data_IF_650490140369
#
_entry.id   IF_650490140369
#
_cell.length_a   1.000
_cell.length_b   1.000
_cell.length_c   1.000
_cell.angle_alpha   90.00
_cell.angle_beta   90.00
_cell.angle_gamma   90.00
#
_symmetry.space_group_name_H-M   'P 1'
#
loop_
_entity.id
_entity.type
_entity.pdbx_description
1 polymer ?
#
# COMPACT_ATOMS: atom_id res chain seq x y z
N UNK A 1 43.56 67.48 -4.87
CA UNK A 1 42.70 66.54 -5.52
C UNK A 1 42.45 65.58 -4.11
N UNK A 2 41.65 64.80 -3.57
CA UNK A 2 41.27 63.87 -2.66
C UNK A 2 40.44 63.09 -3.26
N UNK A 3 40.81 61.52 -3.67
CA UNK A 3 39.72 60.91 -3.94
C UNK A 3 39.41 60.05 -2.50
N UNK A 4 38.21 60.09 -2.57
CA UNK A 4 37.62 59.07 -1.26
C UNK A 4 37.20 57.76 -2.50
N UNK A 5 38.12 56.64 -1.93
CA UNK A 5 37.40 55.49 -2.44
C UNK A 5 36.26 55.17 -1.84
N UNK A 6 35.30 54.86 -2.54
CA UNK A 6 33.89 54.05 -1.81
C UNK A 6 34.30 52.31 -1.89
N UNK A 7 34.60 52.20 -0.67
CA UNK A 7 34.43 50.33 -0.46
C UNK A 7 33.14 49.82 -0.52
N UNK A 8 32.74 49.18 -1.40
CA UNK A 8 31.79 48.67 -1.71
C UNK A 8 31.46 47.08 -0.95
N UNK A 9 30.84 47.08 0.54
CA UNK A 9 30.64 45.44 1.07
C UNK A 9 29.26 44.97 0.16
N UNK A 10 30.05 43.94 -0.33
CA UNK A 10 29.10 42.97 -0.96
C UNK A 10 28.85 42.70 0.30
N UNK A 11 27.03 42.87 0.74
CA UNK A 11 26.28 41.70 1.61
C UNK A 11 25.74 40.30 0.51
N UNK A 12 26.96 39.28 0.81
CA UNK A 12 26.82 38.06 0.47
C UNK A 12 25.35 37.50 1.11
N UNK A 13 23.84 37.05 0.02
CA UNK A 13 22.67 37.05 0.52
C UNK A 13 22.82 35.83 1.14
N UNK A 14 22.60 35.25 2.57
CA UNK A 14 22.61 33.85 2.68
C UNK A 14 21.02 33.91 2.62
N UNK A 15 21.13 32.51 1.71
CA UNK A 15 19.96 31.81 1.14
C UNK A 15 19.28 31.08 2.35
N UNK A 16 18.08 31.18 2.43
CA UNK A 16 17.43 30.17 3.50
C UNK A 16 17.75 28.67 3.60
N UNK A 17 18.16 27.96 4.37
CA UNK A 17 18.23 26.41 4.22
C UNK A 17 16.66 26.35 4.76
N UNK A 18 15.49 26.20 3.66
CA UNK A 18 14.51 25.34 3.82
C UNK A 18 15.02 24.51 4.54
N UNK A 19 14.13 24.91 5.88
CA UNK A 19 13.77 23.81 6.99
C UNK A 19 13.31 22.43 6.79
N UNK A 20 13.42 21.29 6.70
CA UNK A 20 12.51 19.69 6.85
C UNK A 20 11.29 20.45 7.11
N UNK A 21 10.40 19.28 6.26
CA UNK A 21 9.01 19.75 7.01
C UNK A 21 8.52 18.03 7.11
N UNK A 22 7.93 18.22 8.56
CA UNK A 22 8.21 16.67 9.28
C UNK A 22 6.46 16.52 8.83
N UNK A 23 5.91 17.25 8.36
CA UNK A 23 4.18 17.08 8.19
C UNK A 23 4.31 16.13 6.65
N UNK A 24 4.68 16.87 5.66
CA UNK A 24 5.32 16.43 4.52
C UNK A 24 5.91 15.03 4.25
N UNK A 25 6.88 14.68 5.37
CA UNK A 25 7.96 13.96 5.68
C UNK A 25 6.65 12.34 6.15
N UNK A 26 6.16 12.97 7.05
CA UNK A 26 4.87 11.91 7.41
C UNK A 26 4.42 11.42 6.41
N UNK A 27 3.93 12.50 5.86
CA UNK A 27 2.49 11.86 4.50
C UNK A 27 3.69 11.00 3.78
N UNK A 28 4.96 10.93 3.16
CA UNK A 28 5.24 10.82 2.06
C UNK A 28 5.97 9.19 3.18
N UNK A 29 6.59 9.41 4.27
CA UNK A 29 6.47 8.19 5.22
C UNK A 29 5.78 7.30 4.85
N UNK A 30 4.30 7.52 5.11
CA UNK A 30 3.08 6.51 5.62
C UNK A 30 2.90 5.86 3.78
N UNK A 31 3.50 6.52 3.35
CA UNK A 31 2.51 5.81 1.27
C UNK A 31 3.79 4.69 1.08
N UNK A 32 5.15 5.08 1.29
CA UNK A 32 5.84 4.90 0.92
C UNK A 32 7.16 4.07 1.50
N UNK A 33 7.10 4.31 2.66
CA UNK A 33 8.31 3.79 3.63
C UNK A 33 7.77 2.56 4.62
N UNK A 34 6.59 3.16 5.27
CA UNK A 34 5.91 2.30 6.59
C UNK A 34 5.59 0.88 6.03
N UNK A 35 5.25 0.45 4.72
CA UNK A 35 5.18 -1.17 4.47
C UNK A 35 6.16 -2.15 5.07
N UNK A 36 7.83 -1.54 5.02
CA UNK A 36 8.69 -2.51 5.50
C UNK A 36 9.38 -1.67 7.01
N UNK A 37 9.76 -0.40 6.47
CA UNK A 37 10.17 0.16 7.60
C UNK A 37 8.85 0.75 8.89
N UNK A 38 8.21 0.52 8.67
CA UNK A 38 6.80 0.43 10.02
C UNK A 38 6.40 2.18 9.85
N UNK A 39 5.19 2.60 10.36
CA UNK A 39 5.34 3.88 10.28
C UNK A 39 6.07 4.86 11.21
N UNK A 40 6.18 4.67 12.15
CA UNK A 40 7.54 5.08 13.27
C UNK A 40 8.74 4.90 12.80
N UNK A 41 9.03 3.91 11.60
CA UNK A 41 10.18 3.63 11.44
C UNK A 41 11.33 2.68 12.10
N UNK A 42 10.00 1.63 13.11
CA UNK A 42 10.35 0.68 14.22
C UNK A 42 10.14 -0.44 12.42
N UNK A 43 11.19 -1.27 11.65
CA UNK A 43 10.39 -2.22 10.38
C UNK A 43 9.71 -3.51 11.37
N UNK A 44 9.51 -3.78 10.15
CA UNK A 44 8.41 -5.33 10.40
C UNK A 44 9.16 -6.16 10.26
N UNK A 45 10.65 -6.63 10.00
CA UNK A 45 11.25 -7.60 9.71
C UNK A 45 12.99 -7.25 10.29
N UNK A 46 13.21 -8.29 10.75
CA UNK A 46 14.97 -8.10 11.16
C UNK A 46 16.16 -8.03 10.11
N UNK A 47 15.74 -8.31 8.88
CA UNK A 47 16.41 -8.01 7.39
C UNK A 47 16.08 -6.60 7.10
N UNK A 48 15.19 -5.75 7.17
CA UNK A 48 14.84 -4.63 6.78
C UNK A 48 15.47 -3.76 8.16
N UNK A 49 16.36 -2.76 7.66
CA UNK A 49 16.96 -1.93 8.87
C UNK A 49 15.80 -1.21 9.47
N UNK A 50 16.15 -0.33 10.70
CA UNK A 50 15.22 0.70 11.40
C UNK A 50 15.49 1.72 10.88
N UNK A 51 14.56 3.18 10.57
CA UNK A 51 14.95 4.23 10.43
C UNK A 51 14.38 4.87 11.76
N UNK A 52 13.91 4.74 12.56
CA UNK A 52 13.47 5.66 14.16
C UNK A 52 14.93 5.78 14.52
N UNK A 53 14.90 6.88 15.38
CA UNK A 53 15.82 7.88 16.15
C UNK A 53 17.28 7.84 14.86
N UNK A 54 17.43 7.48 14.06
CA UNK A 54 18.38 7.42 13.09
C UNK A 54 19.10 8.69 12.42
N UNK A 55 20.04 9.47 12.65
CA UNK A 55 20.81 10.92 12.16
C UNK A 55 19.85 11.41 11.05
N UNK A 56 19.43 12.06 11.13
CA UNK A 56 18.70 12.46 9.98
C UNK A 56 19.55 13.39 8.27
N UNK A 57 20.90 13.54 8.71
CA UNK A 57 22.26 13.40 7.32
C UNK A 57 22.51 12.26 7.22
N UNK A 58 22.78 11.40 8.06
CA UNK A 58 22.77 9.60 7.86
C UNK A 58 21.67 9.40 6.75
N UNK A 59 19.96 9.37 7.15
CA UNK A 59 19.41 9.07 6.15
C UNK A 59 19.19 9.85 5.01
N UNK A 60 19.24 10.77 4.81
CA UNK A 60 19.39 11.72 3.73
C UNK A 60 20.52 11.00 3.14
N UNK A 61 21.76 11.34 3.35
CA UNK A 61 22.90 10.26 2.44
C UNK A 61 22.84 9.28 1.82
N UNK A 62 22.28 8.39 2.76
CA UNK A 62 21.42 7.24 2.37
C UNK A 62 20.61 6.54 1.28
N UNK A 63 19.93 7.80 1.36
CA UNK A 63 18.76 7.57 0.33
C UNK A 63 19.02 8.57 -1.07
N UNK A 64 20.06 9.21 -0.83
CA UNK A 64 21.17 9.91 -1.76
C UNK A 64 21.70 9.35 -2.59
N UNK A 65 22.76 8.44 -1.94
CA UNK A 65 22.84 6.70 -2.26
C UNK A 65 22.48 5.56 -3.13
N UNK A 66 21.80 5.86 -2.42
CA UNK A 66 20.27 4.78 -3.42
C UNK A 66 19.94 5.46 -4.36
N UNK A 67 19.73 6.63 -4.43
CA UNK A 67 19.07 7.39 -5.69
C UNK A 67 19.81 7.34 -6.86
N UNK A 68 20.77 7.59 -6.81
CA UNK A 68 22.49 7.98 -7.72
C UNK A 68 22.74 6.38 -8.07
N UNK A 69 22.42 5.41 -7.17
CA UNK A 69 23.30 4.18 -7.04
C UNK A 69 24.76 3.91 -6.60
N UNK A 70 25.23 4.77 -6.05
CA UNK A 70 26.37 4.29 -5.22
C UNK A 70 26.24 3.46 -4.26
N UNK A 71 24.96 3.34 -3.29
CA UNK A 71 24.33 2.43 -2.88
C UNK A 71 23.58 1.43 -3.34
N UNK A 72 23.67 -0.45 -3.66
CA UNK A 72 22.97 -0.86 -4.34
C UNK A 72 22.19 -1.55 -3.16
N UNK A 73 20.48 -1.43 -3.44
CA UNK A 73 19.34 -2.45 -3.07
C UNK A 73 18.11 -2.42 -4.17
N UNK A 74 18.12 -3.21 -4.91
CA UNK A 74 17.29 -3.45 -6.25
C UNK A 74 15.55 -2.81 -5.67
N UNK A 75 15.44 -2.97 -4.62
CA UNK A 75 14.01 -2.62 -4.21
C UNK A 75 14.49 -1.16 -3.28
N UNK A 76 15.42 -0.69 -2.68
CA UNK A 76 15.59 0.51 -2.75
C UNK A 76 16.22 1.34 -3.46
N UNK A 77 16.36 1.72 -4.41
CA UNK A 77 17.41 2.09 -5.23
C UNK A 77 15.64 2.85 -6.41
N UNK A 78 15.08 1.53 -6.64
CA UNK A 78 13.25 2.02 -7.42
C UNK A 78 12.87 3.09 -6.50
N UNK A 79 12.54 2.61 -4.92
CA UNK A 79 11.75 3.50 -4.05
C UNK A 79 12.60 5.57 -4.26
N UNK A 80 13.84 4.99 -3.75
CA UNK A 80 14.91 6.32 -3.99
C UNK A 80 15.13 7.30 -4.94
N UNK A 81 14.48 6.50 -6.63
CA UNK A 81 14.67 7.34 -7.71
C UNK A 81 13.30 8.00 -8.26
N UNK A 82 12.65 7.52 -7.06
CA UNK A 82 11.24 7.86 -7.30
C UNK A 82 10.82 9.77 -6.31
N UNK A 83 12.49 9.60 -5.60
CA UNK A 83 11.91 10.64 -4.20
C UNK A 83 12.52 12.32 -4.83
N UNK A 84 11.83 12.98 -4.70
CA UNK A 84 12.60 14.26 -4.69
C UNK A 84 13.60 14.80 -3.57
N UNK A 85 14.76 15.81 -3.76
CA UNK A 85 15.26 15.99 -2.63
C UNK A 85 14.77 16.46 -2.03
N UNK A 86 14.01 17.31 -2.21
CA UNK A 86 12.84 18.02 -0.86
C UNK A 86 12.35 16.94 -0.01
N UNK A 87 11.94 15.97 -0.64
CA UNK A 87 11.05 14.45 -0.18
C UNK A 87 12.12 13.85 0.65
N UNK A 88 13.29 13.48 0.18
CA UNK A 88 14.75 13.02 0.98
C UNK A 88 14.49 13.48 2.46
N UNK A 89 14.90 14.84 2.57
CA UNK A 89 14.87 15.79 3.62
C UNK A 89 13.70 15.61 4.43
N UNK A 90 12.36 15.62 4.00
CA UNK A 90 11.51 15.95 4.91
C UNK A 90 11.23 14.25 5.47
N UNK A 91 11.27 13.05 4.43
CA UNK A 91 11.63 11.32 5.12
C UNK A 91 12.56 11.48 6.16
N UNK A 92 13.83 12.11 5.70
CA UNK A 92 14.68 11.76 6.98
C UNK A 92 14.57 12.46 7.75
N UNK A 93 13.97 13.89 8.27
CA UNK A 93 14.00 14.72 9.27
C UNK A 93 12.69 14.10 10.01
N UNK A 94 11.67 13.46 9.26
CA UNK A 94 10.76 12.72 10.01
C UNK A 94 11.19 11.55 10.96
N UNK A 95 11.98 10.23 10.52
CA UNK A 95 12.19 9.18 10.37
C UNK A 95 13.27 9.62 12.09
N UNK A 96 13.96 10.75 12.07
CA UNK A 96 15.07 11.43 12.73
C UNK A 96 14.17 11.34 14.80
N UNK A 97 13.16 12.14 14.28
CA UNK A 97 12.41 12.54 15.34
C UNK A 97 11.92 11.44 15.98
N UNK A 98 11.72 10.53 14.88
CA UNK A 98 10.95 9.27 15.96
C UNK A 98 11.75 8.92 17.17
N UNK A 99 10.82 7.96 18.27
CA UNK A 99 12.01 7.65 19.28
C UNK A 99 12.20 6.20 18.91
N UNK A 100 13.94 6.04 19.12
CA UNK A 100 14.45 5.22 19.11
C UNK A 100 13.64 3.41 19.42
N UNK A 101 14.10 2.46 18.34
CA UNK A 101 13.23 1.20 18.73
C UNK A 101 14.26 0.65 20.09
N UNK A 102 12.99 -0.57 20.21
CA UNK A 102 13.90 -1.27 21.77
C UNK A 102 14.57 -2.13 21.17
N UNK A 103 15.10 -2.80 21.94
CA UNK A 103 15.94 -4.25 21.13
C UNK A 103 14.67 -5.39 20.92
N UNK A 104 14.62 -5.78 19.75
CA UNK A 104 13.77 -7.09 19.52
C UNK A 104 12.33 -6.33 18.94
N UNK A 105 12.13 -4.89 18.97
CA UNK A 105 11.02 -4.42 18.68
C UNK A 105 10.69 -4.76 17.27
N UNK A 106 9.67 -5.01 16.52
CA UNK A 106 9.15 -4.97 15.32
C UNK A 106 7.73 -4.43 15.47
N UNK A 107 7.77 -4.07 14.01
CA UNK A 107 5.89 -3.23 13.91
C UNK A 107 5.34 -4.26 13.17
N UNK A 108 3.98 -4.25 13.76
CA UNK A 108 3.20 -4.64 13.06
C UNK A 108 3.12 -4.57 11.49
N UNK A 109 2.96 -5.10 10.17
CA UNK A 109 3.21 -5.26 9.07
C UNK A 109 1.98 -4.49 8.40
N UNK A 110 2.22 -3.43 8.24
CA UNK A 110 1.11 -2.21 8.03
C UNK A 110 -0.35 -2.10 9.11
N UNK A 111 -0.03 -1.12 9.90
CA UNK A 111 -1.22 -0.78 10.95
C UNK A 111 -2.25 -0.48 10.67
N UNK A 112 -2.54 0.37 9.00
CA UNK A 112 -3.19 0.58 8.59
C UNK A 112 -3.74 -0.57 7.12
N UNK A 113 -3.18 -1.47 7.06
CA UNK A 113 -3.87 -2.57 6.75
C UNK A 113 -4.65 -3.79 7.80
N UNK A 114 -6.05 -2.56 7.95
CA UNK A 114 -6.52 -3.17 8.76
C UNK A 114 -7.26 -4.40 8.85
N UNK A 115 -7.36 -5.32 9.22
CA UNK A 115 -7.21 -6.72 9.07
C UNK A 115 -8.80 -6.81 8.78
N UNK A 116 -9.63 -6.81 7.47
CA UNK A 116 -10.60 -7.37 6.97
C UNK A 116 -11.55 -8.05 7.71
N UNK A 117 -12.01 -7.67 8.81
CA UNK A 117 -12.63 -8.16 9.31
C UNK A 117 -13.92 -8.54 8.53
N UNK A 118 -14.09 -8.99 7.87
CA UNK A 118 -15.30 -9.02 6.71
C UNK A 118 -15.34 -10.74 7.01
N UNK A 119 -16.44 -10.17 8.18
CA UNK A 119 -17.70 -11.41 8.44
C UNK A 119 -18.97 -11.60 7.75
N UNK A 120 -18.35 -12.40 7.20
CA UNK A 120 -19.48 -12.64 5.67
C UNK A 120 -20.87 -12.53 6.78
N UNK A 121 -22.06 -11.69 6.13
CA UNK A 121 -23.26 -11.91 7.10
C UNK A 121 -23.96 -13.29 7.27
N UNK A 122 -24.42 -13.86 8.02
CA UNK A 122 -25.55 -14.75 7.81
C UNK A 122 -26.27 -14.57 7.24
N UNK A 123 -26.84 -15.25 6.26
CA UNK A 123 -28.03 -14.66 5.46
C UNK A 123 -27.82 -13.90 4.33
N UNK A 124 -26.09 -13.60 3.80
CA UNK A 124 -25.57 -12.52 2.89
C UNK A 124 -26.83 -12.80 1.18
N UNK A 125 -26.91 -13.96 1.50
CA UNK A 125 -28.03 -14.59 -0.05
C UNK A 125 -29.10 -13.73 -0.30
N UNK A 126 -29.68 -13.58 0.69
CA UNK A 126 -31.20 -12.70 1.37
C UNK A 126 -30.61 -11.05 0.50
N UNK A 127 -29.85 -10.56 0.99
CA UNK A 127 -29.43 -8.77 1.03
C UNK A 127 -27.72 -8.69 -0.29
N UNK A 128 -27.26 -9.82 -1.00
CA UNK A 128 -26.47 -9.21 -1.36
C UNK A 128 -26.87 -9.49 -2.92
N UNK A 129 -26.25 -9.21 -4.17
CA UNK A 129 -26.53 -9.42 -5.32
C UNK A 129 -25.31 -10.29 -6.12
N UNK A 130 -25.66 -11.49 -6.77
CA UNK A 130 -25.26 -11.88 -7.36
C UNK A 130 -24.56 -11.51 -8.64
N UNK A 131 -23.50 -11.03 -8.73
CA UNK A 131 -22.95 -9.91 -10.22
C UNK A 131 -22.66 -10.46 -11.15
N UNK A 132 -21.81 -11.67 -10.81
CA UNK A 132 -21.34 -12.19 -12.05
C UNK A 132 -21.05 -13.53 -11.54
N UNK A 133 -20.96 -14.36 -12.69
CA UNK A 133 -20.64 -16.28 -12.43
C UNK A 133 -19.25 -16.09 -13.81
N UNK A 134 -18.36 -17.01 -13.70
CA UNK A 134 -17.08 -17.05 -14.18
C UNK A 134 -17.26 -18.61 -13.95
N UNK A 135 -16.79 -19.30 -15.02
CA UNK A 135 -16.97 -20.50 -15.31
C UNK A 135 -14.96 -21.06 -15.62
N UNK A 136 -14.22 -21.66 -14.58
CA UNK A 136 -12.63 -22.31 -14.68
C UNK A 136 -12.90 -23.78 -15.09
N UNK A 137 -12.87 -23.99 -16.05
CA UNK A 137 -12.31 -24.77 -16.79
C UNK A 137 -11.15 -26.06 -16.70
N UNK A 138 -9.96 -25.25 -16.21
CA UNK A 138 -8.86 -26.24 -16.29
C UNK A 138 -8.44 -26.66 -14.35
N UNK A 139 -9.62 -26.04 -13.62
CA UNK A 139 -9.95 -26.59 -12.26
C UNK A 139 -11.30 -27.22 -11.87
N UNK A 140 -12.28 -27.19 -13.15
CA UNK A 140 -13.41 -27.55 -12.87
C UNK A 140 -14.40 -27.24 -12.03
N UNK A 141 -14.14 -25.32 -11.79
CA UNK A 141 -14.69 -25.01 -11.14
C UNK A 141 -15.52 -23.84 -11.68
N UNK A 142 -17.01 -23.52 -10.71
CA UNK A 142 -17.33 -22.16 -11.02
C UNK A 142 -17.41 -21.50 -9.67
N UNK A 143 -17.38 -19.98 -10.03
CA UNK A 143 -17.38 -19.38 -9.24
C UNK A 143 -18.25 -17.88 -9.50
N UNK A 144 -18.98 -17.77 -8.38
CA UNK A 144 -20.58 -16.57 -8.07
C UNK A 144 -20.04 -15.83 -7.23
N UNK A 145 -20.05 -14.28 -8.06
CA UNK A 145 -19.45 -13.28 -7.28
C UNK A 145 -20.49 -12.53 -6.59
N UNK A 146 -20.38 -12.03 -5.89
CA UNK A 146 -21.48 -11.24 -4.69
C UNK A 146 -20.84 -9.67 -4.15
N UNK A 147 -21.99 -8.95 -4.26
CA UNK A 147 -21.58 -7.36 -3.85
C UNK A 147 -22.68 -7.17 -2.82
N UNK A 148 -22.66 -6.67 -1.56
CA UNK A 148 -23.95 -6.09 -0.84
C UNK A 148 -24.14 -4.70 -1.69
N UNK A 149 -25.17 -4.57 -0.60
CA UNK A 149 -26.09 -2.92 -1.31
C UNK A 149 -25.57 -1.97 -1.36
N UNK A 150 -24.43 -1.82 -0.47
CA UNK A 150 -24.04 -0.05 -0.67
C UNK A 150 -22.58 -0.66 -1.63
N UNK A 151 -22.05 -1.48 -2.56
CA UNK A 151 -21.32 -1.50 -3.56
C UNK A 151 -22.30 -1.52 -5.01
N UNK A 152 -23.67 -2.64 -4.96
CA UNK A 152 -23.97 -2.24 -5.66
C UNK A 152 -24.39 -1.02 -6.44
N UNK A 153 -25.12 -0.43 -5.20
CA UNK A 153 -25.75 1.08 -5.82
C UNK A 153 -24.44 1.91 -6.03
N UNK A 154 -23.19 2.03 -5.62
CA UNK A 154 -22.17 2.79 -5.50
C UNK A 154 -21.97 2.69 -7.11
N UNK A 155 -22.00 1.43 -8.11
CA UNK A 155 -21.26 1.19 -8.56
C UNK A 155 -22.29 0.79 -10.38
N UNK A 156 -23.46 1.34 -9.75
CA UNK A 156 -24.61 1.52 -10.68
C UNK A 156 -25.11 3.41 -10.47
N UNK A 157 -24.58 4.05 -10.05
CA UNK A 157 -24.13 5.15 -10.09
C UNK A 157 -22.54 5.60 -10.35
N UNK A 158 -21.80 5.10 -10.74
CA UNK A 158 -20.50 4.96 -11.53
C UNK A 158 -19.62 5.85 -10.57
N UNK A 159 -20.04 5.49 -8.77
CA UNK A 159 -18.85 6.47 -8.16
C UNK A 159 -18.00 5.29 -7.33
N UNK A 160 -17.14 5.64 -6.85
CA UNK A 160 -15.94 4.85 -5.87
C UNK A 160 -16.98 4.07 -4.96
N UNK A 161 -16.49 2.95 -4.73
CA UNK A 161 -17.11 1.52 -3.64
C UNK A 161 -16.77 2.86 -2.25
N UNK A 162 -17.99 2.44 -1.36
CA UNK A 162 -17.62 4.01 -0.08
C UNK A 162 -16.90 2.65 1.29
N UNK A 163 -16.77 3.13 2.21
CA UNK A 163 -16.26 2.48 3.20
C UNK A 163 -17.72 1.55 3.34
N UNK A 164 -17.19 0.07 3.79
CA UNK A 164 -18.10 -0.46 3.95
C UNK A 164 -18.94 -1.80 2.45
N UNK A 165 -18.12 -1.45 1.87
CA UNK A 165 -18.27 -2.39 0.50
C UNK A 165 -17.85 -3.50 0.76
N UNK A 166 -18.88 -4.85 0.59
CA UNK A 166 -18.39 -6.09 0.59
C UNK A 166 -18.45 -6.84 -1.05
N UNK A 167 -17.36 -6.97 -1.21
CA UNK A 167 -17.40 -8.21 -2.52
C UNK A 167 -16.35 -9.38 -2.17
N UNK A 168 -16.99 -10.64 -2.69
CA UNK A 168 -16.86 -12.17 -2.84
C UNK A 168 -16.78 -12.56 -3.09
N UNK A 169 -16.36 -13.66 -3.43
CA UNK A 169 -16.75 -15.48 -4.54
C UNK A 169 -17.10 -16.69 -3.95
N UNK A 170 -18.14 -17.38 -3.66
CA UNK A 170 -18.24 -18.41 -3.61
C UNK A 170 -17.39 -19.41 -4.73
N UNK A 171 -16.70 -20.62 -4.21
CA UNK A 171 -15.98 -21.32 -5.51
C UNK A 171 -16.10 -22.86 -5.10
N UNK A 172 -16.82 -23.28 -6.38
CA UNK A 172 -17.88 -24.56 -6.11
C UNK A 172 -17.04 -25.46 -7.49
N UNK A 173 -17.38 -26.97 -7.02
CA UNK A 173 -16.81 -27.51 -7.62
C UNK A 173 -17.71 -27.81 -9.07
N UNK A 174 -17.58 -27.72 -9.97
CA UNK A 174 -18.79 -28.35 -11.12
C UNK A 174 -18.97 -29.72 -11.27
N UNK A 175 -20.37 -29.87 -11.06
CA UNK A 175 -21.45 -31.13 -11.50
C UNK A 175 -20.53 -31.76 -12.29
N UNK A 176 -20.33 -32.91 -12.66
CA UNK A 176 -19.43 -34.05 -13.36
C UNK A 176 -20.72 -34.57 -14.48
N UNK A 177 -20.43 -34.96 -15.45
CA UNK A 177 -21.47 -35.66 -16.68
C UNK A 177 -21.17 -36.90 -16.25
N UNK A 178 -21.75 -37.77 -17.34
CA UNK A 178 -21.26 -39.02 -17.16
C UNK A 178 -20.26 -38.97 -18.26
N UNK A 179 -19.61 -38.37 -18.56
CA UNK A 179 -18.60 -38.34 -19.55
C UNK A 179 -17.27 -38.10 -18.86
N UNK A 180 -17.65 -37.25 -17.46
CA UNK A 180 -16.26 -36.82 -16.52
C UNK A 180 -16.31 -35.18 -16.41
N UNK A 181 -16.98 -34.78 -17.64
CA UNK A 181 -16.95 -33.30 -17.94
C UNK A 181 -18.10 -31.98 -16.72
N UNK A 182 -17.72 -31.13 -16.89
CA UNK A 182 -18.58 -29.76 -16.21
C UNK A 182 -19.71 -29.72 -17.05
N UNK A 183 -20.99 -30.52 -16.11
CA UNK A 183 -22.25 -30.52 -16.61
C UNK A 183 -22.52 -28.87 -17.06
N UNK A 184 -23.31 -27.74 -17.71
CA UNK A 184 -22.94 -26.64 -18.24
C UNK A 184 -24.86 -26.85 -18.32
N UNK A 185 -25.42 -25.50 -17.15
CA UNK A 185 -26.78 -24.80 -16.96
C UNK A 185 -27.29 -24.75 -18.41
N UNK A 186 -28.42 -24.45 -18.16
CA UNK A 186 -29.13 -23.03 -19.21
C UNK A 186 -28.82 -22.05 -19.39
N UNK A 187 -27.87 -21.27 -18.45
CA UNK A 187 -27.20 -20.30 -18.38
C UNK A 187 -25.87 -20.04 -19.28
N UNK A 188 -25.87 -21.16 -19.56
CA UNK A 188 -24.32 -21.31 -19.87
C UNK A 188 -23.36 -21.14 -18.96
N UNK A 189 -23.33 -21.51 -17.59
CA UNK A 189 -22.41 -21.73 -16.52
C UNK A 189 -22.37 -23.22 -16.05
N UNK A 190 -21.34 -23.23 -15.33
CA UNK A 190 -21.14 -24.87 -14.83
C UNK A 190 -22.17 -24.97 -13.31
N UNK A 191 -22.56 -25.89 -13.84
CA UNK A 191 -23.72 -26.64 -12.64
C UNK A 191 -22.28 -26.62 -11.51
N UNK A 192 -23.14 -25.81 -10.13
CA UNK A 192 -22.22 -25.70 -8.81
C UNK A 192 -22.65 -27.14 -8.48
N UNK A 193 -21.91 -27.80 -7.84
CA UNK A 193 -21.80 -29.13 -6.98
C UNK A 193 -21.64 -28.62 -5.34
N UNK A 194 -20.24 -28.73 -5.27
CA UNK A 194 -19.87 -28.62 -3.98
C UNK A 194 -19.01 -27.13 -3.40
N UNK A 195 -19.52 -26.64 -2.43
CA UNK A 195 -18.87 -25.06 -2.21
C UNK A 195 -17.88 -26.03 -1.65
N UNK A 196 -16.21 -25.01 -2.17
CA UNK A 196 -15.05 -25.44 -2.07
C UNK A 196 -14.50 -24.64 -0.93
N UNK A 197 -14.56 -23.48 -0.99
CA UNK A 197 -13.63 -22.08 -0.22
C UNK A 197 -14.61 -20.86 -1.05
N UNK A 198 -14.86 -19.62 0.18
CA UNK A 198 -14.90 -18.67 -0.26
C UNK A 198 -13.71 -17.65 -0.48
N UNK A 199 -13.59 -16.77 -1.34
CA UNK A 199 -12.72 -15.87 -1.85
C UNK A 199 -12.97 -14.23 -1.28
N UNK A 200 -12.45 -13.59 -0.55
CA UNK A 200 -12.51 -12.42 -0.50
C UNK A 200 -11.77 -11.38 -1.64
N UNK A 201 -12.14 -10.48 -2.14
CA UNK A 201 -11.56 -9.58 -3.09
C UNK A 201 -11.60 -8.16 -2.28
#
# INVERSE_FOLDING_TARGET
>A
MKKTLCMAIAIAGVSPVMAADLEAGKAKAATVCAACHGANGVSVSDSIPNLAAQREGYLAAQLKALKDGTRKNPVMNAIAAQLSAEEIANVAAWFAAQPGAQTGAKSAFLPGLAASRVKFPEGYRDTFTRYHTINFPATRQVRHFFANPAAVQAAKAGKPLPDGSVLFAEVYSARLDADGKPAVGADGFFVADKLLFYTAM
#
